data_IF_859387051092
#
_entry.id   IF_859387051092
#
_cell.length_a   1.000
_cell.length_b   1.000
_cell.length_c   1.000
_cell.angle_alpha   90.00
_cell.angle_beta   90.00
_cell.angle_gamma   90.00
#
_symmetry.space_group_name_H-M   'P 1'
#
loop_
_entity.id
_entity.type
_entity.pdbx_description
1 polymer ?
#
# COMPACT_ATOMS: atom_id res chain seq x y z
N UNK A 1 79.01 41.73 -43.41
CA UNK A 1 78.21 42.07 -42.56
C UNK A 1 77.23 40.66 -42.25
N UNK A 2 77.03 39.65 -41.26
CA UNK A 2 77.76 40.14 -39.78
C UNK A 2 76.08 40.57 -39.63
N UNK A 3 75.56 39.51 -38.03
CA UNK A 3 76.41 38.47 -37.15
C UNK A 3 75.11 37.39 -37.32
N UNK A 4 75.43 35.84 -36.57
CA UNK A 4 75.84 35.25 -35.90
C UNK A 4 75.06 35.86 -34.16
N UNK A 5 74.60 35.15 -33.38
CA UNK A 5 74.62 33.38 -32.85
C UNK A 5 73.27 33.07 -32.45
N UNK A 6 72.55 32.37 -31.22
CA UNK A 6 73.20 30.42 -31.12
C UNK A 6 71.52 29.94 -30.45
N UNK A 7 71.41 29.09 -30.40
CA UNK A 7 71.87 27.67 -30.13
C UNK A 7 72.72 27.23 -28.54
N UNK A 8 72.23 26.04 -27.25
CA UNK A 8 72.14 24.83 -28.10
C UNK A 8 70.90 24.19 -26.96
N UNK A 9 70.47 23.11 -26.97
CA UNK A 9 69.27 22.17 -26.31
C UNK A 9 70.41 20.76 -25.97
N UNK A 10 69.67 20.52 -24.41
CA UNK A 10 70.00 19.19 -24.13
C UNK A 10 69.32 18.90 -22.44
N UNK A 11 68.56 17.98 -22.01
CA UNK A 11 68.09 16.88 -20.76
C UNK A 11 68.56 15.55 -20.80
N UNK A 12 69.06 14.77 -19.66
CA UNK A 12 67.87 14.15 -18.42
C UNK A 12 68.48 13.81 -17.05
N UNK A 13 67.62 13.34 -15.75
CA UNK A 13 67.26 12.70 -15.19
C UNK A 13 68.88 12.67 -14.54
N UNK A 14 68.24 11.67 -13.17
CA UNK A 14 67.20 11.34 -12.01
C UNK A 14 67.91 11.48 -10.57
N UNK A 15 66.87 11.03 -9.31
CA UNK A 15 67.39 10.59 -8.16
C UNK A 15 67.44 11.64 -7.36
N UNK A 16 67.70 11.84 -6.17
CA UNK A 16 67.05 11.03 -5.25
C UNK A 16 66.54 11.47 -3.69
N UNK A 17 66.14 10.63 -2.31
CA UNK A 17 65.25 11.49 -1.71
C UNK A 17 66.55 10.68 -0.08
N UNK A 18 66.52 11.38 0.84
CA UNK A 18 66.96 10.74 2.25
C UNK A 18 65.64 11.81 3.12
N UNK A 19 65.83 11.03 4.74
CA UNK A 19 64.22 10.92 5.07
C UNK A 19 64.90 10.93 6.75
N UNK A 20 63.89 11.39 7.66
CA UNK A 20 63.80 11.74 8.96
C UNK A 20 62.61 12.61 9.34
N UNK A 21 61.88 12.57 10.38
CA UNK A 21 61.49 11.39 11.28
C UNK A 21 60.49 11.63 11.88
N UNK A 22 59.92 10.70 12.99
CA UNK A 22 58.38 10.10 13.38
C UNK A 22 58.56 11.50 14.86
N UNK A 23 57.21 11.78 15.00
CA UNK A 23 57.17 11.74 16.38
C UNK A 23 55.74 11.20 16.50
N UNK A 24 55.16 10.71 17.78
CA UNK A 24 54.18 10.18 18.37
C UNK A 24 53.15 10.24 19.34
N UNK A 25 51.78 9.78 19.01
CA UNK A 25 50.63 9.96 20.09
C UNK A 25 49.86 11.01 19.32
N UNK A 26 48.21 10.66 19.09
CA UNK A 26 47.45 10.01 19.81
C UNK A 26 46.74 8.74 19.60
N UNK A 27 46.46 7.37 20.42
CA UNK A 27 45.55 6.57 19.71
C UNK A 27 44.15 6.13 21.16
N UNK A 28 43.16 7.28 20.20
CA UNK A 28 42.09 6.50 21.05
C UNK A 28 41.02 6.84 19.97
N UNK A 29 39.94 5.74 20.06
CA UNK A 29 38.79 5.11 19.86
C UNK A 29 37.89 6.16 19.03
N UNK A 30 37.14 6.46 18.10
CA UNK A 30 35.89 5.82 17.34
C UNK A 30 35.76 5.03 16.19
N UNK A 31 34.71 4.45 16.35
CA UNK A 31 34.24 4.05 14.49
C UNK A 31 33.06 4.49 14.16
N UNK A 32 33.02 4.93 13.02
CA UNK A 32 31.99 5.24 12.41
C UNK A 32 32.19 4.65 10.91
N UNK A 33 30.78 3.81 10.90
CA UNK A 33 30.85 3.08 9.43
C UNK A 33 30.10 4.17 8.88
N UNK A 34 30.39 3.79 7.40
CA UNK A 34 29.89 4.84 6.66
C UNK A 34 28.46 4.31 6.00
N UNK A 35 27.52 5.42 5.85
CA UNK A 35 25.89 4.66 6.21
C UNK A 35 25.39 3.81 4.50
N UNK A 36 25.39 2.30 4.52
CA UNK A 36 25.05 2.30 3.59
C UNK A 36 23.64 2.33 3.36
N UNK A 37 24.06 2.59 1.55
CA UNK A 37 22.92 3.13 1.04
C UNK A 37 21.74 2.74 1.16
N UNK A 38 20.58 2.64 1.01
CA UNK A 38 19.06 2.33 1.63
C UNK A 38 18.77 2.06 0.02
N UNK A 39 18.80 0.58 -0.78
CA UNK A 39 18.39 0.24 -1.44
C UNK A 39 16.87 1.07 -2.02
N UNK A 40 16.51 2.32 -2.79
CA UNK A 40 15.07 3.05 -2.71
C UNK A 40 14.41 2.10 -3.52
N UNK A 41 13.27 2.06 -2.18
CA UNK A 41 12.19 0.98 -2.91
C UNK A 41 11.09 1.05 -4.59
N UNK A 42 11.36 -0.24 -4.89
CA UNK A 42 11.37 -0.29 -6.24
C UNK A 42 10.23 -1.12 -6.05
N UNK A 43 8.69 -0.26 -6.99
CA UNK A 43 8.21 0.75 -7.04
C UNK A 43 8.39 1.91 -6.32
N UNK A 44 8.64 2.92 -6.60
CA UNK A 44 8.41 4.41 -5.59
C UNK A 44 7.06 5.26 -5.55
N UNK A 45 6.75 5.58 -4.34
CA UNK A 45 5.52 6.36 -4.73
C UNK A 45 5.62 7.59 -3.73
N UNK A 46 4.83 9.08 -4.06
CA UNK A 46 4.73 9.88 -3.84
C UNK A 46 3.63 10.05 -2.60
N UNK A 47 4.85 10.26 -1.80
CA UNK A 47 4.60 10.13 -0.14
C UNK A 47 3.22 11.04 0.57
N UNK A 48 1.99 10.48 0.35
CA UNK A 48 0.79 11.39 0.46
C UNK A 48 -0.38 10.17 0.39
N UNK A 49 -0.33 9.50 1.38
CA UNK A 49 -0.98 8.21 0.97
C UNK A 49 -2.42 8.68 1.31
N UNK A 50 -3.24 9.58 1.12
CA UNK A 50 -4.95 9.28 1.30
C UNK A 50 -5.55 8.01 0.19
N UNK A 51 -6.18 7.36 0.81
CA UNK A 51 -7.20 6.38 0.69
C UNK A 51 -8.04 6.73 -0.90
N UNK A 52 -7.91 6.29 -1.99
CA UNK A 52 -8.48 6.77 -3.19
C UNK A 52 -10.28 6.00 -3.04
N UNK A 53 -10.94 6.87 -2.41
CA UNK A 53 -12.43 6.43 -2.79
C UNK A 53 -13.06 5.42 -4.12
N UNK A 54 -13.37 5.08 -4.80
CA UNK A 54 -13.80 4.45 -5.73
C UNK A 54 -15.41 4.39 -5.71
N UNK A 55 -16.09 4.79 -6.63
CA UNK A 55 -17.55 3.89 -7.35
C UNK A 55 -17.35 2.91 -7.73
N UNK A 56 -18.18 1.97 -7.63
CA UNK A 56 -17.85 1.03 -8.27
C UNK A 56 -18.84 0.87 -9.57
N UNK A 57 -18.62 0.46 -10.29
CA UNK A 57 -19.09 0.27 -12.03
C UNK A 57 -20.03 -0.37 -11.49
N UNK A 58 -20.50 -1.80 -11.06
CA UNK A 58 -22.05 -2.43 -10.80
C UNK A 58 -21.96 -2.78 -9.50
N UNK A 59 -23.20 -3.23 -8.80
CA UNK A 59 -23.09 -3.96 -7.61
C UNK A 59 -24.79 -4.80 -7.15
N UNK A 60 -24.48 -6.19 -7.61
CA UNK A 60 -25.88 -7.09 -7.90
C UNK A 60 -25.35 -7.82 -6.36
N UNK A 61 -26.87 -7.86 -6.18
CA UNK A 61 -27.11 -8.86 -4.99
C UNK A 61 -27.88 -10.27 -5.45
N UNK A 62 -27.42 -11.34 -4.74
CA UNK A 62 -28.00 -12.31 -5.43
C UNK A 62 -28.06 -13.21 -4.16
N UNK A 63 -29.45 -13.50 -3.33
CA UNK A 63 -29.38 -13.94 -1.81
C UNK A 63 -28.24 -13.29 -0.89
N UNK A 64 -27.39 -13.90 -0.18
CA UNK A 64 -26.18 -13.38 0.92
C UNK A 64 -25.36 -13.09 0.16
N UNK A 65 -25.04 -13.26 -1.62
CA UNK A 65 -24.11 -12.63 -2.07
C UNK A 65 -24.18 -11.55 -2.42
N UNK A 66 -22.96 -10.89 -2.51
CA UNK A 66 -22.74 -9.17 -3.18
C UNK A 66 -21.77 -9.19 -3.87
N UNK A 67 -21.99 -9.50 -5.11
CA UNK A 67 -20.76 -8.64 -6.57
C UNK A 67 -20.61 -7.81 -7.01
N UNK A 68 -19.52 -7.03 -6.20
CA UNK A 68 -19.23 -5.75 -6.40
C UNK A 68 -18.14 -5.43 -7.51
N UNK A 69 -18.42 -4.82 -8.15
CA UNK A 69 -17.74 -4.46 -9.44
C UNK A 69 -16.83 -3.26 -9.70
N UNK A 70 -15.68 -2.91 -9.36
CA UNK A 70 -14.82 -1.72 -9.81
C UNK A 70 -13.58 -1.65 -10.66
N UNK A 71 -13.56 -0.50 -11.35
CA UNK A 71 -12.56 0.09 -12.11
C UNK A 71 -11.27 0.94 -10.83
N UNK A 72 -10.05 0.19 -10.74
CA UNK A 72 -8.83 1.03 -9.88
C UNK A 72 -8.12 1.14 -10.86
N UNK A 73 -7.74 2.71 -11.14
CA UNK A 73 -6.38 3.27 -11.91
C UNK A 73 -5.59 3.17 -10.64
N UNK A 74 -4.47 2.80 -11.58
CA UNK A 74 -2.90 3.05 -10.50
C UNK A 74 -1.67 3.28 -11.46
N UNK A 75 -0.74 4.02 -11.47
CA UNK A 75 0.31 4.83 -12.06
C UNK A 75 1.75 4.04 -10.91
N UNK A 76 2.59 4.06 -11.85
CA UNK A 76 3.77 3.46 -10.68
C UNK A 76 5.41 3.93 -12.06
N UNK A 77 6.28 4.45 -11.30
CA UNK A 77 7.63 4.39 -11.43
C UNK A 77 8.64 2.83 -11.57
N UNK A 78 8.88 2.23 -12.38
CA UNK A 78 9.30 0.94 -12.34
C UNK A 78 10.90 1.15 -12.76
N UNK A 79 12.08 1.03 -12.13
CA UNK A 79 13.13 0.88 -12.68
C UNK A 79 13.80 -0.53 -13.40
N UNK A 80 14.44 -0.56 -14.07
CA UNK A 80 15.35 -1.84 -14.20
C UNK A 80 16.67 -2.07 -13.84
N UNK A 81 16.97 -2.98 -13.18
CA UNK A 81 18.47 -3.11 -12.99
C UNK A 81 19.48 -3.30 -13.70
N UNK A 82 19.20 -2.88 -15.42
CA UNK A 82 20.31 -2.64 -16.14
C UNK A 82 19.33 -2.07 -16.87
N UNK A 83 20.12 -1.33 -17.80
CA UNK A 83 19.41 -0.68 -19.48
C UNK A 83 19.27 -1.79 -19.89
N UNK A 84 17.69 -1.86 -20.70
CA UNK A 84 16.88 -2.31 -21.90
C UNK A 84 17.37 -1.24 -22.91
N UNK A 85 17.04 -2.40 -23.99
CA UNK A 85 16.85 -2.36 -25.44
C UNK A 85 15.52 -1.91 -25.73
N UNK A 86 14.68 -2.94 -25.32
CA UNK A 86 13.43 -3.27 -25.49
C UNK A 86 13.06 -4.36 -24.68
N UNK A 87 11.30 -3.92 -23.87
CA UNK A 87 10.82 -5.21 -23.31
C UNK A 87 10.56 -6.05 -24.34
N UNK A 88 10.71 -7.22 -23.84
CA UNK A 88 9.72 -8.39 -24.87
C UNK A 88 8.78 -8.93 -24.26
N UNK A 89 8.19 -9.41 -23.18
CA UNK A 89 7.17 -9.94 -22.49
C UNK A 89 7.20 -9.40 -20.64
N UNK A 90 5.75 -8.91 -21.01
CA UNK A 90 5.66 -8.94 -19.19
C UNK A 90 4.19 -9.44 -18.89
N UNK A 91 4.57 -10.83 -17.52
CA UNK A 91 3.20 -11.97 -17.42
C UNK A 91 2.89 -10.95 -16.17
N UNK A 92 1.96 -11.20 -15.56
CA UNK A 92 1.19 -10.18 -14.62
C UNK A 92 0.04 -11.24 -13.97
N UNK A 93 -0.06 -11.05 -12.45
CA UNK A 93 -0.83 -11.52 -11.66
C UNK A 93 -1.56 -10.83 -10.88
N UNK A 94 -2.61 -10.89 -10.09
CA UNK A 94 -3.75 -9.84 -9.69
C UNK A 94 -3.73 -10.26 -8.22
N UNK A 95 -2.74 -9.94 -7.11
CA UNK A 95 -3.10 -10.66 -5.43
C UNK A 95 -3.79 -9.30 -4.81
N UNK A 96 -5.13 -10.07 -4.27
CA UNK A 96 -5.79 -9.39 -3.11
C UNK A 96 -5.47 -9.71 -1.70
N UNK A 97 -4.28 -8.51 -1.14
CA UNK A 97 -4.33 -8.87 0.51
C UNK A 97 -5.25 -8.95 1.66
N UNK A 98 -6.21 -7.21 1.27
CA UNK A 98 -7.24 -7.02 1.99
C UNK A 98 -8.32 -7.23 1.54
N UNK A 99 -9.29 -7.74 1.76
CA UNK A 99 -10.59 -7.26 1.34
C UNK A 99 -11.45 -7.54 2.87
N UNK A 100 -12.14 -6.49 3.15
CA UNK A 100 -12.23 -6.02 4.33
C UNK A 100 -13.72 -4.77 4.38
N UNK A 101 -14.83 -5.76 4.38
CA UNK A 101 -16.14 -5.29 4.40
C UNK A 101 -16.20 -4.31 5.96
N UNK A 102 -16.91 -2.87 6.16
CA UNK A 102 -17.14 -2.34 7.09
C UNK A 102 -18.63 -1.70 6.89
N UNK A 103 -20.01 -2.25 7.65
CA UNK A 103 -21.17 -2.16 7.56
C UNK A 103 -21.31 -0.39 7.38
N UNK A 104 -22.67 -0.02 7.00
CA UNK A 104 -23.09 0.97 7.34
C UNK A 104 -23.04 1.50 8.50
N UNK A 105 -23.04 3.05 8.83
CA UNK A 105 -23.29 4.01 10.11
C UNK A 105 -24.80 4.23 10.27
N UNK A 106 -25.31 3.67 11.23
CA UNK A 106 -26.81 4.05 11.13
C UNK A 106 -26.98 5.38 12.01
N UNK A 107 -27.92 5.90 11.38
CA UNK A 107 -28.60 7.31 12.00
C UNK A 107 -29.23 6.61 13.49
N UNK A 108 -28.58 7.03 14.57
CA UNK A 108 -28.72 6.85 16.09
C UNK A 108 -29.71 7.51 16.55
N UNK A 109 -29.77 8.87 16.12
CA UNK A 109 -30.75 9.79 15.98
C UNK A 109 -31.24 11.29 15.16
N UNK A 110 -32.69 11.05 15.10
CA UNK A 110 -33.12 12.32 13.73
C UNK A 110 -31.96 12.86 13.49
N UNK A 111 -32.19 13.40 12.49
CA UNK A 111 -31.58 14.56 11.90
C UNK A 111 -29.91 14.38 12.03
N UNK A 112 -29.34 12.99 12.50
CA UNK A 112 -27.91 12.62 12.23
C UNK A 112 -27.67 12.25 10.75
N UNK A 113 -26.63 12.37 10.56
CA UNK A 113 -25.63 11.62 9.35
C UNK A 113 -25.26 10.02 9.42
N UNK A 114 -26.20 9.94 8.62
CA UNK A 114 -25.59 8.27 8.31
C UNK A 114 -24.13 8.01 7.14
N UNK A 115 -23.92 6.90 7.29
CA UNK A 115 -23.01 6.61 6.61
C UNK A 115 -22.98 5.67 5.09
N UNK A 116 -22.28 5.24 4.15
CA UNK A 116 -22.66 4.25 3.78
C UNK A 116 -21.64 2.87 4.21
N UNK A 117 -22.13 1.49 3.89
CA UNK A 117 -21.12 0.62 3.92
C UNK A 117 -19.94 0.65 2.92
N UNK A 118 -19.12 0.26 3.24
CA UNK A 118 -17.82 0.73 2.24
C UNK A 118 -16.46 -1.27 1.92
N UNK A 119 -16.11 -1.26 1.13
CA UNK A 119 -15.21 -2.21 1.23
C UNK A 119 -14.01 -1.88 0.90
N UNK A 120 -12.54 -1.78 1.55
CA UNK A 120 -11.50 -1.53 2.00
C UNK A 120 -10.79 -2.72 0.95
N UNK A 121 -10.78 -2.70 0.09
CA UNK A 121 -9.50 -3.32 -1.28
C UNK A 121 -7.66 -2.81 -0.87
N UNK A 122 -7.07 -3.94 -0.76
CA UNK A 122 -5.65 -3.76 -0.78
C UNK A 122 -4.82 -5.09 -1.73
N UNK A 123 -4.00 -5.06 -2.12
CA UNK A 123 -3.24 -5.79 -3.07
C UNK A 123 -2.18 -5.34 -3.78
N UNK A 124 -1.58 -6.60 -4.37
CA UNK A 124 -0.88 -5.88 -5.57
C UNK A 124 -0.58 -6.45 -7.02
N UNK A 125 -0.19 -5.86 -8.12
CA UNK A 125 0.15 -6.53 -9.30
C UNK A 125 1.69 -7.23 -9.29
N UNK A 126 2.09 -8.50 -9.68
CA UNK A 126 3.21 -8.78 -9.29
C UNK A 126 3.21 -8.83 -10.90
N UNK A 127 4.32 -8.26 -11.76
CA UNK A 127 4.84 -8.04 -12.85
C UNK A 127 6.27 -9.18 -12.98
N UNK A 128 6.43 -10.04 -14.24
CA UNK A 128 7.78 -10.38 -14.83
C UNK A 128 8.04 -9.79 -15.61
N UNK A 129 8.87 -9.11 -15.74
CA UNK A 129 9.43 -8.10 -16.89
C UNK A 129 10.83 -8.90 -17.52
N UNK A 130 10.30 -9.21 -18.91
CA UNK A 130 11.60 -9.77 -19.75
C UNK A 130 11.93 -8.93 -20.71
N UNK A 131 12.83 -8.72 -20.30
CA UNK A 131 13.34 -7.39 -21.56
C UNK A 131 14.81 -7.70 -21.81
N UNK A 132 15.86 -7.02 -22.89
CA UNK A 132 16.76 -7.08 -23.73
C UNK A 132 17.78 -6.42 -22.92
N UNK A 133 19.23 -6.59 -22.69
CA UNK A 133 19.88 -5.87 -22.48
C UNK A 133 20.90 -5.40 -24.07
N UNK A 134 21.90 -4.55 -23.98
CA UNK A 134 22.71 -4.84 -25.04
C UNK A 134 24.03 -5.70 -24.52
N UNK A 135 24.75 -6.14 -24.94
CA UNK A 135 25.75 -7.10 -24.90
C UNK A 135 27.30 -6.20 -25.90
N UNK A 136 26.98 -6.17 -27.11
CA UNK A 136 27.78 -5.92 -28.06
C UNK A 136 26.77 -5.14 -29.42
N UNK A 137 28.00 -4.01 -30.04
CA UNK A 137 27.16 -2.96 -31.07
C UNK A 137 27.74 -3.43 -32.16
N UNK A 138 27.13 -2.93 -33.36
CA UNK A 138 27.58 -2.30 -34.44
C UNK A 138 26.80 -1.27 -35.28
N UNK A 139 27.40 -0.26 -36.30
CA UNK A 139 26.35 0.53 -36.87
C UNK A 139 24.90 -0.41 -37.74
N UNK A 140 24.95 -1.46 -37.49
CA UNK A 140 23.86 -2.69 -38.39
C UNK A 140 23.45 -3.56 -37.82
N UNK A 141 23.68 -3.75 -36.10
CA UNK A 141 23.38 -4.80 -35.78
C UNK A 141 23.65 -4.12 -34.26
N UNK A 142 22.55 -5.15 -33.15
CA UNK A 142 22.31 -4.66 -31.58
C UNK A 142 22.63 -6.31 -31.67
N UNK A 143 23.14 -6.95 -30.60
CA UNK A 143 23.35 -8.42 -29.64
C UNK A 143 23.36 -7.96 -28.28
N UNK A 144 22.44 -8.62 -27.43
CA UNK A 144 22.03 -8.61 -26.13
C UNK A 144 21.62 -10.01 -25.61
N UNK A 145 21.25 -9.75 -23.99
CA UNK A 145 20.65 -10.95 -23.13
C UNK A 145 19.30 -10.67 -22.99
N UNK A 146 18.20 -12.03 -22.67
CA UNK A 146 17.44 -11.48 -21.49
C UNK A 146 17.68 -11.38 -20.40
N UNK A 147 16.89 -10.66 -19.99
CA UNK A 147 17.04 -10.43 -18.26
C UNK A 147 15.55 -10.98 -17.70
N UNK A 148 15.25 -11.02 -16.98
CA UNK A 148 13.90 -11.56 -15.89
C UNK A 148 13.87 -10.36 -15.09
N UNK A 149 12.89 -9.58 -14.67
CA UNK A 149 12.82 -8.87 -13.57
C UNK A 149 11.51 -8.67 -13.03
N UNK A 150 10.81 -8.92 -11.37
CA UNK A 150 10.07 -9.82 -10.79
C UNK A 150 9.52 -8.22 -10.12
N UNK A 151 8.86 -7.15 -10.06
CA UNK A 151 8.33 -6.28 -9.26
C UNK A 151 6.77 -6.62 -8.72
N UNK A 152 6.65 -6.19 -7.46
CA UNK A 152 4.92 -5.91 -7.33
C UNK A 152 4.21 -4.72 -7.08
N UNK A 153 3.59 -4.09 -7.89
CA UNK A 153 3.05 -3.32 -7.83
C UNK A 153 1.27 -2.76 -7.22
N UNK A 154 1.84 -2.31 -5.97
CA UNK A 154 0.84 -2.27 -4.88
C UNK A 154 -0.46 -1.53 -5.06
N UNK A 155 -1.73 -1.84 -4.53
CA UNK A 155 -2.99 -1.84 -5.09
C UNK A 155 -3.57 -1.17 -3.50
N UNK A 156 -4.68 -0.33 -3.95
CA UNK A 156 -5.17 0.17 -2.49
C UNK A 156 -6.36 1.37 -2.92
N UNK A 157 -7.12 0.97 -1.89
CA UNK A 157 -8.46 1.99 -1.95
C UNK A 157 -9.75 1.02 -0.90
N UNK A 158 -10.58 2.02 -1.14
CA UNK A 158 -11.83 1.97 -0.87
C UNK A 158 -13.13 2.31 -1.42
N UNK A 159 -14.14 1.09 -1.47
CA UNK A 159 -15.39 1.43 -2.38
C UNK A 159 -16.25 1.52 -1.60
N UNK A 160 -17.30 2.54 -1.89
CA UNK A 160 -18.44 3.07 -1.51
C UNK A 160 -19.54 1.87 -1.60
N UNK A 161 -20.17 1.21 -1.51
CA UNK A 161 -20.91 0.36 -1.80
C UNK A 161 -22.88 0.89 -1.55
N UNK A 162 -22.56 2.26 -1.22
CA UNK A 162 -24.04 3.46 -1.56
C UNK A 162 -25.06 1.92 -0.55
N UNK A 163 -26.41 2.88 -0.31
CA UNK A 163 -27.64 2.54 -0.05
C UNK A 163 -28.89 1.65 -0.23
N UNK A 164 -28.20 0.23 -1.21
CA UNK A 164 -29.14 -0.11 -1.63
C UNK A 164 -28.53 -1.64 -1.54
N UNK A 165 -27.59 -2.46 -1.05
CA UNK A 165 -27.43 -3.45 -0.16
C UNK A 165 -28.22 -3.85 0.87
N UNK A 166 -29.07 -4.98 0.79
CA UNK A 166 -29.44 -5.95 1.73
C UNK A 166 -28.56 -6.71 2.68
N UNK A 167 -27.77 -5.98 3.47
CA UNK A 167 -26.83 -6.78 4.27
C UNK A 167 -27.70 -6.85 5.73
N UNK A 168 -27.13 -8.24 6.27
CA UNK A 168 -27.27 -7.89 7.90
C UNK A 168 -27.08 -7.04 8.66
N UNK A 169 -28.20 -6.66 9.17
CA UNK A 169 -28.02 -5.78 10.60
C UNK A 169 -26.86 -6.04 11.43
N UNK A 170 -25.72 -4.82 11.74
CA UNK A 170 -24.80 -4.85 13.16
C UNK A 170 -25.44 -5.03 14.16
N UNK A 171 -25.73 -5.78 15.21
CA UNK A 171 -25.76 -6.63 16.49
C UNK A 171 -24.92 -5.42 17.21
N UNK A 172 -25.40 -4.39 18.45
CA UNK A 172 -24.78 -3.77 18.87
C UNK A 172 -24.49 -4.21 20.69
N UNK A 173 -23.38 -4.03 21.48
CA UNK A 173 -23.36 -4.79 22.70
C UNK A 173 -24.16 -3.66 23.48
N UNK A 174 -25.25 -4.55 24.58
CA UNK A 174 -25.60 -3.59 25.32
C UNK A 174 -25.17 -3.86 26.41
N UNK A 175 -25.45 -2.74 27.67
CA UNK A 175 -25.90 -2.75 28.90
C UNK A 175 -26.99 -2.25 30.07
N UNK A 176 -27.52 -3.60 30.68
CA UNK A 176 -28.48 -3.10 31.30
C UNK A 176 -28.27 -3.00 32.46
N UNK A 177 -28.64 -2.09 33.27
CA UNK A 177 -28.24 -1.90 35.00
C UNK A 177 -29.62 -2.14 35.75
N UNK A 178 -29.31 -2.27 36.54
CA UNK A 178 -30.99 -3.08 37.52
C UNK A 178 -30.94 -3.00 39.25
N UNK A 179 -31.60 -2.60 39.67
CA UNK A 179 -31.31 -2.27 41.68
C UNK A 179 -33.04 -2.96 41.97
N UNK A 180 -32.16 -3.34 43.28
CA UNK A 180 -33.16 -3.95 44.08
C UNK A 180 -34.08 -2.60 44.91
N UNK A 181 -34.81 -2.88 45.59
CA UNK A 181 -35.67 -1.82 46.64
C UNK A 181 -35.19 -2.11 47.78
N UNK A 182 -34.34 -0.79 48.25
CA UNK A 182 -34.07 -0.80 49.57
C UNK A 182 -34.87 -0.01 50.66
N UNK A 183 -35.36 -0.50 51.81
CA UNK A 183 -36.39 0.43 52.67
C UNK A 183 -35.09 0.71 54.14
N UNK A 184 -35.14 1.79 54.11
CA UNK A 184 -34.51 2.64 55.17
C UNK A 184 -35.04 3.37 56.11
N UNK A 185 -34.96 3.68 57.72
CA UNK A 185 -34.96 4.60 58.54
C UNK A 185 -35.33 5.96 57.95
N UNK A 186 -36.10 7.20 58.36
CA UNK A 186 -35.59 8.27 57.97
C UNK A 186 -34.78 8.97 59.19
N UNK A 187 -33.78 10.04 58.66
CA UNK A 187 -33.58 11.11 60.15
C UNK A 187 -34.60 11.98 60.52
N UNK A 188 -34.66 12.30 62.00
CA UNK A 188 -35.26 13.34 62.51
C UNK A 188 -35.91 14.77 61.45
N UNK A 189 -37.10 15.10 61.44
CA UNK A 189 -37.58 15.91 60.83
C UNK A 189 -38.71 15.50 59.94
N UNK A 190 -39.09 13.91 59.59
CA UNK A 190 -39.87 13.16 59.40
C UNK A 190 -40.70 12.46 60.17
N UNK A 191 -42.37 11.89 59.69
CA UNK A 191 -42.96 11.77 60.73
C UNK A 191 -42.59 9.70 60.99
N UNK A 192 -42.76 9.85 62.29
CA UNK A 192 -42.27 8.05 62.67
C UNK A 192 -42.56 6.96 62.06
N UNK A 193 -43.60 7.04 61.24
CA UNK A 193 -44.69 6.33 60.26
C UNK A 193 -43.49 6.32 58.99
N UNK A 194 -42.73 7.07 58.59
CA UNK A 194 -42.51 7.22 57.07
C UNK A 194 -41.03 6.35 57.04
N UNK A 195 -40.71 6.01 55.28
CA UNK A 195 -39.53 5.16 55.39
C UNK A 195 -38.69 5.83 54.28
N UNK A 196 -37.57 5.69 53.88
CA UNK A 196 -36.74 6.17 52.34
C UNK A 196 -37.02 4.66 51.63
N UNK A 197 -37.33 4.69 50.82
CA UNK A 197 -37.46 3.51 49.98
C UNK A 197 -36.94 3.95 48.55
N UNK A 198 -35.89 3.76 48.41
CA UNK A 198 -34.71 3.58 47.09
C UNK A 198 -33.57 2.40 46.47
N UNK A 199 -33.42 2.56 45.39
CA UNK A 199 -32.55 1.56 44.86
C UNK A 199 -31.33 1.34 45.94
N UNK A 200 -31.03 0.05 46.20
CA UNK A 200 -30.14 -0.44 47.10
C UNK A 200 -28.81 -0.27 46.48
N UNK A 201 -27.85 1.00 47.21
CA UNK A 201 -26.51 1.12 46.01
C UNK A 201 -25.37 0.63 46.98
N UNK A 202 -25.92 -0.39 47.71
CA UNK A 202 -24.75 -1.72 48.60
C UNK A 202 -24.54 -2.65 47.41
N UNK A 203 -25.59 -2.72 45.94
CA UNK A 203 -25.24 -3.45 45.23
C UNK A 203 -25.17 -3.03 43.71
N UNK A 204 -24.25 -3.68 42.94
CA UNK A 204 -23.99 -3.21 41.17
C UNK A 204 -24.56 -4.32 40.24
N UNK A 205 -25.79 -4.25 40.28
CA UNK A 205 -26.19 -5.53 39.06
C UNK A 205 -26.42 -4.89 37.51
N UNK A 206 -25.41 -5.56 36.79
CA UNK A 206 -25.44 -5.14 35.45
C UNK A 206 -25.54 -6.92 34.54
N UNK A 207 -26.54 -6.61 33.49
CA UNK A 207 -26.70 -7.46 32.64
C UNK A 207 -26.07 -6.90 31.60
N UNK A 208 -25.28 -7.70 30.52
CA UNK A 208 -24.73 -6.98 29.52
C UNK A 208 -24.29 -8.40 28.20
N UNK A 209 -25.22 -7.76 27.29
CA UNK A 209 -25.20 -8.87 26.11
C UNK A 209 -24.03 -8.63 24.95
N UNK A 210 -22.97 -9.32 24.16
CA UNK A 210 -22.25 -9.27 23.41
C UNK A 210 -22.16 -10.26 22.08
N UNK A 211 -22.22 -9.28 21.05
CA UNK A 211 -22.55 -10.00 19.72
C UNK A 211 -21.62 -9.58 18.73
N UNK A 212 -20.99 -11.07 18.54
CA UNK A 212 -20.38 -11.24 17.65
C UNK A 212 -20.19 -11.38 16.75
N UNK A 213 -20.20 -10.63 15.91
CA UNK A 213 -20.94 -10.16 14.13
C UNK A 213 -19.80 -10.43 13.30
N UNK A 214 -19.81 -11.14 12.75
CA UNK A 214 -18.88 -11.81 11.59
C UNK A 214 -18.71 -10.71 10.07
N UNK A 215 -17.47 -10.98 9.67
CA UNK A 215 -17.15 -10.38 8.64
C UNK A 215 -17.69 -11.12 7.13
N UNK A 216 -18.32 -10.41 6.52
CA UNK A 216 -18.71 -11.73 4.65
C UNK A 216 -17.11 -12.40 4.70
N UNK A 217 -17.45 -12.99 4.35
CA UNK A 217 -16.23 -14.08 3.48
C UNK A 217 -16.36 -13.27 1.95
N UNK A 218 -14.79 -12.85 1.54
CA UNK A 218 -14.72 -11.85 0.16
C UNK A 218 -13.95 -12.88 -0.22
N UNK A 219 -14.47 -12.62 -1.87
CA UNK A 219 -12.83 -13.88 -2.99
C UNK A 219 -13.16 -13.11 -4.29
N UNK A 220 -11.97 -12.93 -5.01
CA UNK A 220 -11.96 -12.14 -5.88
C UNK A 220 -12.16 -13.47 -7.66
N UNK A 221 -13.66 -13.05 -8.15
CA UNK A 221 -14.01 -13.57 -9.09
C UNK A 221 -13.48 -13.62 -10.42
N UNK A 222 -13.35 -12.03 -10.60
CA UNK A 222 -13.03 -11.92 -12.13
C UNK A 222 -11.83 -10.76 -12.00
N UNK A 223 -10.72 -10.48 -12.54
CA UNK A 223 -9.55 -9.46 -12.77
C UNK A 223 -9.52 -8.83 -14.53
N UNK A 224 -9.49 -8.30 -14.89
CA UNK A 224 -8.68 -7.32 -16.09
C UNK A 224 -7.98 -6.28 -15.76
N UNK A 225 -6.56 -6.89 -16.45
CA UNK A 225 -5.46 -5.69 -16.10
C UNK A 225 -5.63 -4.64 -17.96
N UNK A 226 -5.29 -3.58 -18.16
CA UNK A 226 -5.53 -2.88 -19.18
C UNK A 226 -4.51 -1.66 -18.93
N UNK A 227 -2.94 -1.45 -19.40
CA UNK A 227 -1.96 -0.28 -19.69
C UNK A 227 -1.44 0.55 -20.33
N UNK A 228 -0.31 0.91 -20.59
CA UNK A 228 0.29 1.72 -21.13
C UNK A 228 1.65 1.85 -20.28
N UNK A 229 2.60 1.81 -20.80
CA UNK A 229 3.76 2.15 -20.79
C UNK A 229 5.14 2.72 -21.84
N UNK A 230 5.54 4.14 -20.51
CA UNK A 230 6.03 5.07 -21.15
C UNK A 230 7.65 4.75 -21.07
N UNK A 231 8.73 4.78 -22.34
CA UNK A 231 10.45 4.37 -21.41
C UNK A 231 10.61 6.05 -20.99
N UNK A 232 10.52 6.57 -20.25
CA UNK A 232 10.77 7.68 -19.81
C UNK A 232 12.15 8.41 -19.91
N UNK A 233 13.58 7.48 -20.02
CA UNK A 233 14.48 7.66 -19.84
C UNK A 233 15.70 7.59 -21.39
N UNK A 234 14.40 7.04 -22.63
CA UNK A 234 14.99 6.51 -23.32
C UNK A 234 15.96 7.61 -23.86
N UNK A 235 17.60 6.79 -24.26
CA UNK A 235 18.14 7.55 -24.84
C UNK A 235 18.80 6.84 -26.21
N UNK A 236 19.35 7.42 -27.79
CA UNK A 236 19.43 6.83 -28.60
C UNK A 236 20.94 6.05 -28.97
N UNK A 237 20.91 4.42 -29.02
CA UNK A 237 22.20 3.88 -29.01
C UNK A 237 23.58 4.36 -30.10
N UNK A 238 23.98 5.13 -29.12
CA UNK A 238 25.30 5.73 -29.91
C UNK A 238 25.71 4.37 -30.58
N UNK A 239 26.55 4.00 -31.77
CA UNK A 239 27.27 3.44 -32.85
C UNK A 239 26.76 1.98 -32.71
N UNK A 240 24.96 2.26 -32.37
CA UNK A 240 24.12 0.80 -32.64
C UNK A 240 22.96 1.91 -34.22
N UNK A 241 22.11 0.69 -34.69
CA UNK A 241 21.21 1.29 -35.56
C UNK A 241 20.52 2.42 -35.20
N UNK A 242 19.87 3.37 -35.61
CA UNK A 242 20.06 4.69 -36.17
C UNK A 242 18.35 4.84 -35.03
N UNK A 243 17.16 3.76 -34.90
CA UNK A 243 16.50 3.80 -34.87
C UNK A 243 16.17 2.99 -33.07
N UNK A 244 17.02 2.46 -32.81
CA UNK A 244 18.02 1.85 -32.02
C UNK A 244 18.19 3.00 -30.35
N UNK A 245 17.77 1.83 -29.35
CA UNK A 245 17.95 3.27 -27.92
C UNK A 245 17.43 2.31 -26.85
N UNK A 246 18.21 3.14 -25.57
CA UNK A 246 18.14 2.13 -24.62
C UNK A 246 17.59 3.11 -23.14
N UNK A 247 16.71 2.21 -22.57
CA UNK A 247 16.06 3.08 -21.38
C UNK A 247 16.35 1.73 -20.14
N UNK A 248 16.07 3.19 -18.96
CA UNK A 248 16.07 2.16 -17.53
C UNK A 248 14.70 2.16 -17.18
N UNK A 249 13.90 3.38 -17.30
CA UNK A 249 12.90 4.18 -16.15
C UNK A 249 11.25 3.59 -16.98
N UNK A 250 10.57 2.81 -16.67
CA UNK A 250 9.07 2.72 -17.64
C UNK A 250 8.20 3.80 -16.52
N UNK A 251 7.48 4.44 -17.00
CA UNK A 251 6.16 5.11 -16.55
C UNK A 251 5.43 4.15 -16.60
N UNK A 252 4.46 3.71 -16.04
CA UNK A 252 3.22 2.14 -16.32
C UNK A 252 2.34 3.13 -15.32
N UNK A 253 0.97 3.30 -16.39
CA UNK A 253 -0.19 3.59 -16.18
C UNK A 253 -1.28 2.41 -16.41
N UNK A 254 -2.11 1.89 -15.88
CA UNK A 254 -3.05 0.98 -15.68
C UNK A 254 -3.81 1.38 -14.84
N UNK A 255 -5.46 0.61 -15.59
CA UNK A 255 -6.61 0.54 -15.40
C UNK A 255 -7.20 -1.23 -14.77
N UNK A 256 -7.14 -1.17 -13.47
CA UNK A 256 -7.58 -2.59 -13.00
C UNK A 256 -9.31 -2.97 -12.63
N UNK A 257 -9.66 -3.67 -13.82
CA UNK A 257 -11.25 -4.07 -13.36
C UNK A 257 -10.93 -5.29 -12.49
N UNK A 258 -12.04 -5.50 -11.32
CA UNK A 258 -11.91 -6.26 -10.91
C UNK A 258 -13.57 -6.41 -10.78
N UNK A 259 -14.06 -8.04 -10.09
CA UNK A 259 -15.26 -8.41 -9.81
C UNK A 259 -14.65 -9.06 -8.41
N UNK A 260 -15.26 -8.40 -7.14
CA UNK A 260 -15.23 -9.81 -5.67
C UNK A 260 -16.40 -10.07 -5.12
N UNK A 261 -17.00 -11.35 -4.85
CA UNK A 261 -18.09 -11.73 -4.52
C UNK A 261 -17.78 -11.47 -2.83
N UNK A 262 -18.53 -10.84 -2.00
CA UNK A 262 -19.08 -10.73 -0.13
C UNK A 262 -20.17 -11.52 -0.19
N UNK A 263 -19.67 -13.00 0.51
CA UNK A 263 -21.19 -14.05 1.04
C UNK A 263 -21.17 -13.64 2.42
N UNK A 264 -22.40 -13.03 2.76
CA UNK A 264 -22.91 -13.39 4.30
C UNK A 264 -23.16 -14.43 4.73
N UNK A 265 -22.89 -14.64 6.10
CA UNK A 265 -23.56 -15.73 6.61
C UNK A 265 -25.10 -15.32 6.91
N UNK A 266 -26.17 -16.30 6.96
CA UNK A 266 -27.63 -16.17 7.41
C UNK A 266 -27.49 -16.05 9.09
N UNK A 267 -28.26 -14.95 9.65
CA UNK A 267 -28.53 -14.74 10.74
C UNK A 267 -29.65 -15.76 11.12
N UNK A 268 -28.80 -17.09 11.94
CA UNK A 268 -29.88 -17.45 12.54
C UNK A 268 -30.54 -17.14 13.75
N UNK A 269 -31.74 -17.11 13.18
CA UNK A 269 -32.59 -16.40 14.66
C UNK A 269 -32.78 -17.37 15.44
N UNK A 270 -32.23 -17.06 16.54
CA UNK A 270 -32.51 -18.26 18.11
C UNK A 270 -33.64 -18.20 18.95
N UNK A 271 -35.13 -17.48 17.79
CA UNK A 271 -36.40 -17.64 18.57
C UNK A 271 -36.97 -18.71 17.98
N UNK A 272 -36.82 -19.53 16.82
CA UNK A 272 -37.65 -20.60 16.42
C UNK A 272 -37.21 -21.56 16.79
N UNK A 273 -37.27 -22.50 17.66
CA UNK A 273 -37.76 -23.68 18.06
C UNK A 273 -38.35 -24.08 19.19
#
# INVERSE_FOLDING_TARGET
MCECYSSIVKIPKPYSIPAQALNSNDLTSSSLIEPVDQPQSNPSFPITATLPVYRPMAVTQTGNTVFVTVSIPAESSITLPEQALQIKKVSKDLKITQCRFFNAIPAIVAGKPADTPKLFLGGFVRKDIQYANVTKLSASTVEGQIKDFVVDIPILGVIDLGNHLNVPSVLFDDQQVYQYLKTLPLPCGFAGKDRLMAGDMSEFNVMSNKFMNKLPACELIYSQINEMDDAVDRIPLHGGPFEEGIFTTLQEKMVIVIQVSLTFEPVVDPCHH
#
